data_IF_374499749227
#
_entry.id   IF_374499749227
#
_cell.length_a   1.000
_cell.length_b   1.000
_cell.length_c   1.000
_cell.angle_alpha   90.00
_cell.angle_beta   90.00
_cell.angle_gamma   90.00
#
_symmetry.space_group_name_H-M   'P 1'
#
loop_
_entity.id
_entity.type
_entity.pdbx_description
1 polymer ?
#
# COMPACT_ATOMS: atom_id res chain seq x y z
N UNK A 1 -10.76 -6.59 -4.87
CA UNK A 1 -9.96 -7.05 -4.29
C UNK A 1 -8.69 -5.99 -5.17
N UNK A 2 -8.09 -5.24 -3.89
CA UNK A 2 -7.28 -4.53 -4.90
C UNK A 2 -5.56 -5.31 -4.62
N UNK A 3 -5.03 -5.50 -5.72
CA UNK A 3 -3.39 -6.43 -5.73
C UNK A 3 -2.57 -5.41 -5.87
N UNK A 4 -1.86 -5.09 -4.74
CA UNK A 4 -0.64 -4.63 -4.25
C UNK A 4 0.68 -5.60 -4.81
N UNK A 5 1.30 -5.73 -5.60
CA UNK A 5 2.56 -6.36 -5.64
C UNK A 5 4.36 -6.35 -5.46
N UNK A 6 4.85 -6.14 -4.16
CA UNK A 6 5.77 -5.87 -3.76
C UNK A 6 6.91 -6.96 -5.00
N UNK A 7 7.60 -5.54 -5.61
CA UNK A 7 8.27 -6.01 -7.04
C UNK A 7 9.64 -5.49 -6.77
N UNK A 8 10.57 -6.18 -7.11
CA UNK A 8 12.12 -5.85 -7.43
C UNK A 8 12.44 -5.84 -8.81
N UNK A 9 12.71 -4.72 -9.30
CA UNK A 9 13.19 -4.31 -10.56
C UNK A 9 14.90 -3.74 -10.88
N UNK A 10 15.49 -4.82 -11.82
CA UNK A 10 17.01 -4.26 -11.79
C UNK A 10 17.27 -3.95 -13.37
N UNK A 11 17.82 -2.59 -13.22
CA UNK A 11 18.05 -2.46 -14.61
C UNK A 11 19.16 -0.87 -14.68
N UNK A 12 19.59 -0.42 -16.05
CA UNK A 12 20.23 0.60 -16.38
C UNK A 12 19.24 1.83 -16.16
N UNK A 13 19.55 3.02 -15.50
CA UNK A 13 18.50 4.15 -15.09
C UNK A 13 18.98 5.07 -16.43
N UNK A 14 18.04 4.67 -16.98
CA UNK A 14 17.77 6.27 -18.22
C UNK A 14 17.55 7.38 -17.55
N UNK A 15 16.49 7.66 -17.37
CA UNK A 15 16.34 8.98 -16.66
C UNK A 15 15.09 8.89 -15.30
N UNK A 16 15.23 9.78 -14.42
CA UNK A 16 13.85 9.86 -13.68
C UNK A 16 13.54 11.59 -14.06
N UNK A 17 12.22 11.66 -14.78
CA UNK A 17 11.67 12.70 -14.72
C UNK A 17 10.43 12.95 -13.77
N UNK A 18 10.55 14.32 -12.82
CA UNK A 18 9.43 14.61 -11.90
C UNK A 18 8.21 15.24 -12.60
N UNK A 19 7.23 14.66 -12.38
CA UNK A 19 5.96 15.09 -12.90
C UNK A 19 5.13 15.80 -12.29
N UNK A 20 5.25 15.78 -11.01
CA UNK A 20 4.44 16.69 -9.71
C UNK A 20 5.16 16.63 -8.63
N UNK A 21 5.48 17.35 -7.85
CA UNK A 21 5.87 18.36 -6.20
C UNK A 21 4.35 17.59 -5.07
N UNK A 22 4.72 16.26 -4.79
CA UNK A 22 3.18 16.22 -2.93
C UNK A 22 4.00 16.80 -2.14
N UNK A 23 3.08 16.96 -1.05
CA UNK A 23 3.43 17.02 0.38
C UNK A 23 4.16 16.40 1.21
N UNK A 24 4.10 15.13 0.83
CA UNK A 24 4.95 13.79 1.42
C UNK A 24 6.11 13.44 0.31
N UNK A 25 6.37 13.89 -1.13
CA UNK A 25 7.27 12.98 -1.96
C UNK A 25 7.05 13.96 -3.38
N UNK A 26 7.76 12.83 -4.02
CA UNK A 26 7.81 13.36 -5.35
C UNK A 26 7.34 12.38 -6.07
N UNK A 27 6.16 12.81 -7.32
CA UNK A 27 5.90 11.85 -8.10
C UNK A 27 6.63 11.76 -9.44
N UNK A 28 7.13 11.02 -9.85
CA UNK A 28 7.91 11.06 -11.34
C UNK A 28 8.14 9.55 -12.14
N UNK A 29 8.08 9.87 -13.30
CA UNK A 29 8.56 8.77 -14.10
C UNK A 29 9.69 8.48 -14.73
N UNK A 30 10.05 7.53 -14.17
CA UNK A 30 11.17 6.38 -14.05
C UNK A 30 11.39 5.51 -15.17
N UNK A 31 12.79 5.45 -16.22
CA UNK A 31 12.94 4.94 -17.14
C UNK A 31 14.20 3.92 -17.00
N UNK A 32 13.81 2.67 -17.26
CA UNK A 32 14.86 1.13 -16.95
C UNK A 32 15.14 0.52 -18.14
N UNK A 33 16.11 0.51 -18.67
CA UNK A 33 16.32 -0.37 -19.80
C UNK A 33 15.54 0.17 -20.77
N UNK A 34 15.08 1.13 -21.52
CA UNK A 34 14.42 1.95 -21.81
C UNK A 34 12.89 1.81 -21.91
N UNK A 35 12.44 1.43 -20.99
CA UNK A 35 11.24 0.93 -20.39
C UNK A 35 10.92 1.89 -19.70
N UNK A 36 9.51 2.65 -19.72
CA UNK A 36 8.84 3.89 -18.81
C UNK A 36 8.23 3.66 -17.90
N UNK A 37 8.28 3.77 -16.77
CA UNK A 37 7.51 3.38 -15.57
C UNK A 37 6.73 4.85 -14.93
N UNK A 38 6.01 5.09 -15.43
CA UNK A 38 4.99 6.26 -14.99
C UNK A 38 4.36 6.49 -13.62
N UNK A 39 4.33 7.18 -12.94
CA UNK A 39 3.35 7.23 -11.55
C UNK A 39 4.13 6.87 -10.55
N UNK A 40 5.17 6.87 -10.77
CA UNK A 40 5.92 6.59 -9.27
C UNK A 40 6.07 7.81 -8.25
N UNK A 41 5.57 7.34 -7.32
CA UNK A 41 5.74 8.15 -5.81
C UNK A 41 7.27 7.75 -5.56
N UNK A 42 7.93 8.71 -4.78
CA UNK A 42 9.31 8.60 -4.17
C UNK A 42 9.36 9.61 -3.31
N UNK A 43 10.29 9.51 -2.48
CA UNK A 43 10.70 10.75 -1.32
C UNK A 43 11.66 11.39 -2.19
N UNK A 44 12.07 12.89 -2.26
CA UNK A 44 12.93 13.96 -2.67
C UNK A 44 14.28 13.12 -2.61
N UNK A 45 14.46 12.73 -1.38
CA UNK A 45 16.22 11.99 -0.74
C UNK A 45 16.29 10.91 -2.33
N UNK A 46 15.35 10.17 -2.51
CA UNK A 46 15.62 9.03 -3.40
C UNK A 46 15.82 9.67 -5.08
N UNK A 47 15.13 11.19 -5.25
CA UNK A 47 15.64 11.73 -6.58
C UNK A 47 17.15 12.24 -6.69
N UNK A 48 17.64 12.54 -5.39
CA UNK A 48 18.73 13.08 -5.28
C UNK A 48 19.79 12.01 -5.42
N UNK A 49 19.86 10.92 -5.34
CA UNK A 49 20.78 10.08 -4.99
C UNK A 49 20.73 9.22 -6.35
N UNK A 50 19.77 9.17 -7.48
CA UNK A 50 19.26 8.43 -8.57
C UNK A 50 19.99 9.36 -9.87
N UNK A 51 21.61 8.32 -10.33
CA UNK A 51 22.24 9.40 -10.88
C UNK A 51 21.70 8.43 -12.44
N UNK A 52 21.68 9.20 -13.56
CA UNK A 52 21.32 8.55 -14.78
C UNK A 52 22.63 7.92 -15.19
N UNK A 53 22.13 6.71 -15.87
CA UNK A 53 23.20 5.68 -16.21
C UNK A 53 23.81 4.69 -15.36
N UNK A 54 23.65 5.07 -14.04
CA UNK A 54 24.22 3.79 -13.04
C UNK A 54 23.03 2.47 -12.93
N UNK A 55 23.30 1.29 -12.80
CA UNK A 55 23.07 -0.06 -12.90
C UNK A 55 22.23 0.56 -11.58
N UNK A 56 21.02 -0.01 -11.53
CA UNK A 56 20.23 0.17 -9.69
C UNK A 56 18.89 -0.90 -10.06
N UNK A 57 18.69 -1.64 -9.01
CA UNK A 57 17.88 -2.33 -8.51
C UNK A 57 16.38 -1.20 -7.59
N UNK A 58 15.53 -1.26 -8.11
CA UNK A 58 14.78 -0.60 -7.32
C UNK A 58 13.77 -1.54 -6.69
N UNK A 59 13.34 -0.88 -5.85
CA UNK A 59 12.14 -2.00 -4.74
C UNK A 59 10.48 -1.09 -4.74
N UNK A 60 10.01 -1.33 -5.41
CA UNK A 60 8.93 -0.69 -5.68
C UNK A 60 7.31 -1.28 -5.47
N UNK A 61 6.66 -0.72 -4.72
CA UNK A 61 4.86 -1.63 -4.19
C UNK A 61 4.04 -0.97 -5.43
N UNK A 62 3.81 -1.97 -6.23
CA UNK A 62 2.88 -1.56 -7.80
C UNK A 62 1.37 -2.67 -7.60
N UNK A 63 0.70 -1.22 -7.55
CA UNK A 63 -1.20 -1.67 -7.80
C UNK A 63 -1.05 -2.39 -9.27
N UNK A 64 -2.09 -3.12 -8.70
CA UNK A 64 -2.09 -4.02 -10.09
C UNK A 64 -3.44 -3.94 -10.40
N UNK A 65 -4.28 -2.85 -11.26
CA UNK A 65 -5.79 -2.85 -11.28
C UNK A 65 -6.22 -2.95 -12.62
N UNK A 66 -6.78 -3.61 -13.43
CA UNK A 66 -7.33 -3.80 -14.64
C UNK A 66 -7.70 -2.38 -15.30
N UNK A 67 -8.14 -1.02 -14.61
CA UNK A 67 -7.57 0.29 -15.13
C UNK A 67 -6.35 0.49 -15.21
N UNK A 68 -5.01 0.33 -16.28
CA UNK A 68 -4.05 1.21 -16.03
C UNK A 68 -3.60 2.24 -15.49
N UNK A 69 -4.75 3.48 -16.08
CA UNK A 69 -4.18 4.26 -15.83
C UNK A 69 -4.14 5.12 -14.46
N UNK A 70 -5.26 4.13 -13.64
CA UNK A 70 -5.41 3.78 -12.06
C UNK A 70 -4.07 3.38 -11.02
N UNK A 71 -2.82 2.61 -12.07
CA UNK A 71 -1.94 2.01 -11.19
C UNK A 71 -1.53 2.80 -11.35
N UNK A 72 -0.85 3.07 -9.69
CA UNK A 72 0.31 3.85 -8.90
C UNK A 72 0.98 2.89 -8.45
N UNK A 73 2.59 3.33 -8.49
CA UNK A 73 3.95 2.58 -7.96
C UNK A 73 4.42 3.55 -6.76
N UNK A 74 4.86 2.79 -5.68
CA UNK A 74 5.13 3.65 -4.62
C UNK A 74 7.12 2.86 -4.55
N UNK A 75 7.96 3.52 -4.58
CA UNK A 75 9.15 3.33 -4.42
C UNK A 75 9.27 3.40 -3.16
N UNK A 76 9.89 2.26 -2.44
CA UNK A 76 10.18 1.63 -1.22
C UNK A 76 11.97 1.88 -0.53
N UNK A 77 12.18 2.15 -1.90
CA UNK A 77 13.71 2.25 -1.65
C UNK A 77 14.22 2.20 -3.08
N UNK A 78 15.90 1.88 -3.06
CA UNK A 78 16.88 1.40 -4.27
C UNK A 78 18.37 0.78 -3.53
N UNK A 79 18.79 0.01 -4.70
CA UNK A 79 20.10 0.01 -4.10
C UNK A 79 21.10 0.13 -5.57
N UNK A 80 21.89 0.61 -5.25
CA UNK A 80 22.64 1.30 -6.23
C UNK A 80 24.45 -0.13 -6.39
N UNK A 81 24.31 -0.13 -7.73
CA UNK A 81 25.93 -0.86 -7.85
C UNK A 81 27.15 -0.81 -7.04
N UNK A 82 26.90 0.76 -6.78
CA UNK A 82 27.98 1.86 -6.08
C UNK A 82 27.76 1.83 -4.51
N UNK A 83 27.28 0.49 -4.04
CA UNK A 83 26.51 0.75 -2.29
C UNK A 83 25.89 1.33 -1.88
N UNK A 84 25.30 2.27 -2.41
CA UNK A 84 24.29 3.12 -1.90
C UNK A 84 22.63 2.14 -1.65
N UNK A 85 22.32 2.10 -0.61
CA UNK A 85 21.56 1.32 -0.63
C UNK A 85 20.02 2.36 0.40
N UNK A 86 19.54 2.77 0.06
CA UNK A 86 18.32 3.46 0.77
C UNK A 86 17.17 3.09 0.62
N UNK A 87 16.32 2.82 2.05
CA UNK A 87 14.90 2.31 1.92
C UNK A 87 14.03 3.38 2.67
N UNK A 88 12.90 3.69 2.68
CA UNK A 88 12.01 5.08 3.28
C UNK A 88 11.72 3.83 4.04
N UNK A 89 12.67 3.39 5.25
CA UNK A 89 12.22 2.77 6.52
C UNK A 89 11.21 3.43 7.42
N UNK A 90 10.84 4.79 7.53
CA UNK A 90 9.76 5.71 7.84
C UNK A 90 8.82 5.11 7.72
N UNK A 91 8.23 4.59 6.16
CA UNK A 91 6.92 4.04 6.42
C UNK A 91 6.32 2.85 6.59
N UNK A 92 7.69 2.31 6.58
CA UNK A 92 7.29 1.04 7.57
C UNK A 92 6.63 0.43 8.36
N UNK A 93 6.64 1.59 9.65
CA UNK A 93 5.87 1.96 10.78
C UNK A 93 4.57 2.95 10.57
N UNK A 94 4.78 4.14 9.59
CA UNK A 94 4.10 5.44 9.73
C UNK A 94 2.80 4.59 8.80
N UNK A 95 2.98 3.67 8.05
CA UNK A 95 1.58 3.26 7.53
C UNK A 95 0.72 2.33 8.18
N UNK A 96 1.46 1.26 9.65
CA UNK A 96 0.91 0.43 10.35
C UNK A 96 0.26 1.78 11.35
N UNK A 97 0.89 2.60 11.76
CA UNK A 97 0.29 3.04 12.92
C UNK A 97 -1.35 4.00 12.06
N UNK A 98 -0.89 4.37 10.85
CA UNK A 98 -2.04 5.15 10.34
C UNK A 98 -3.69 4.01 10.50
N UNK A 99 -3.13 2.41 9.78
CA UNK A 99 -3.80 1.78 10.04
C UNK A 99 -4.37 1.14 11.25
N UNK A 100 -3.89 1.26 12.49
CA UNK A 100 -4.10 1.11 13.63
C UNK A 100 -4.97 2.13 14.46
N UNK A 101 -5.00 3.54 13.95
CA UNK A 101 -5.81 4.46 14.24
C UNK A 101 -7.08 4.27 13.40
N UNK A 102 -6.97 3.75 11.92
CA UNK A 102 -8.30 3.26 11.08
C UNK A 102 -9.34 2.55 11.89
N UNK A 103 -8.21 0.91 12.10
CA UNK A 103 -8.78 0.21 13.33
C UNK A 103 -9.41 0.90 14.19
N UNK A 104 -9.39 1.77 15.10
CA UNK A 104 -9.83 2.31 16.48
C UNK A 104 -11.06 3.16 15.88
N UNK A 105 -11.04 3.87 15.00
CA UNK A 105 -12.25 4.66 14.31
C UNK A 105 -13.39 3.73 14.00
N UNK A 106 -12.91 2.31 13.30
CA UNK A 106 -13.96 1.53 12.74
C UNK A 106 -14.68 0.42 13.47
N UNK A 107 -13.56 0.59 14.98
CA UNK A 107 -14.12 -0.33 15.66
C UNK A 107 -15.14 0.73 16.56
N UNK A 108 -15.40 1.53 17.04
CA UNK A 108 -16.06 3.10 17.45
C UNK A 108 -17.44 3.35 16.82
N UNK A 109 -17.20 3.45 15.27
CA UNK A 109 -18.12 3.14 14.38
C UNK A 109 -19.30 2.06 14.12
N UNK A 110 -18.60 1.32 13.60
CA UNK A 110 -19.42 -0.55 14.05
C UNK A 110 -20.16 -0.54 15.31
N UNK A 111 -19.78 -0.41 16.47
CA UNK A 111 -20.34 -0.52 17.96
C UNK A 111 -21.24 0.88 18.15
N UNK A 112 -20.83 1.61 17.84
CA UNK A 112 -21.92 3.06 18.15
C UNK A 112 -23.24 3.13 16.87
N UNK A 113 -22.51 2.71 15.62
CA UNK A 113 -24.25 2.03 14.95
C UNK A 113 -24.65 0.94 14.77
N UNK A 114 -23.95 -0.38 14.93
CA UNK A 114 -24.51 -1.61 15.22
C UNK A 114 -25.30 -1.88 16.13
N UNK A 115 -24.38 -1.40 17.82
CA UNK A 115 -25.29 -1.85 19.12
C UNK A 115 -26.82 -1.32 18.89
N UNK A 116 -27.29 -0.17 18.59
CA UNK A 116 -28.53 0.43 18.70
C UNK A 116 -29.19 -0.03 17.22
N UNK A 117 -28.57 -0.31 16.20
CA UNK A 117 -29.42 -0.76 15.26
C UNK A 117 -30.13 -2.23 15.13
N UNK A 118 -28.70 -3.07 16.13
CA UNK A 118 -29.42 -4.62 16.93
C UNK A 118 -30.73 -4.00 17.39
N UNK A 119 -30.67 -3.57 18.61
CA UNK A 119 -31.59 -3.52 19.21
C UNK A 119 -32.81 -2.75 18.72
N UNK A 120 -32.98 -2.07 17.54
CA UNK A 120 -34.43 -1.69 17.18
C UNK A 120 -34.25 -3.01 16.48
N UNK A 121 -33.57 -3.73 15.30
CA UNK A 121 -33.82 -4.80 14.86
C UNK A 121 -34.14 -6.12 15.53
N UNK A 122 -34.17 -6.04 16.99
CA UNK A 122 -34.72 -7.40 17.83
C UNK A 122 -36.06 -6.90 17.90
N UNK A 123 -36.38 -5.65 18.61
CA UNK A 123 -37.74 -5.65 18.83
C UNK A 123 -38.70 -5.18 17.58
N UNK A 124 -38.04 -4.67 16.41
CA UNK A 124 -39.08 -4.97 15.14
C UNK A 124 -39.45 -6.24 14.45
N UNK A 125 -38.22 -7.25 14.65
CA UNK A 125 -38.61 -8.74 14.59
C UNK A 125 -39.45 -9.12 16.06
N UNK A 126 -40.23 -8.80 16.95
CA UNK A 126 -40.46 -9.39 17.91
C UNK A 126 -39.88 -10.54 18.67
N UNK A 127 -38.45 -10.48 18.92
CA UNK A 127 -37.78 -11.58 19.20
C UNK A 127 -37.32 -11.49 20.82
N UNK A 128 -38.07 -12.23 21.29
CA UNK A 128 -38.31 -11.89 23.36
C UNK A 128 -37.15 -12.76 23.99
N UNK A 129 -36.86 -12.37 24.97
CA UNK A 129 -35.80 -13.38 25.62
C UNK A 129 -33.96 -13.24 25.42
N UNK A 130 -33.38 -12.06 24.29
CA UNK A 130 -32.83 -11.33 24.21
C UNK A 130 -31.58 -10.77 25.28
N UNK A 131 -30.99 -10.93 25.94
CA UNK A 131 -30.52 -9.80 26.92
C UNK A 131 -29.06 -8.79 26.34
N UNK A 132 -29.63 -7.57 26.98
CA UNK A 132 -28.59 -6.44 26.96
C UNK A 132 -27.03 -7.11 26.39
N UNK A 133 -26.95 -7.94 27.37
CA UNK A 133 -25.44 -8.31 27.59
C UNK A 133 -24.73 -9.52 26.19
N UNK A 134 -25.68 -9.93 25.33
CA UNK A 134 -25.86 -10.50 24.20
C UNK A 134 -25.76 -9.98 22.72
N UNK A 135 -26.50 -8.44 22.96
CA UNK A 135 -26.75 -7.27 22.01
C UNK A 135 -25.03 -7.08 21.99
N UNK A 136 -24.50 -6.62 23.35
CA UNK A 136 -23.55 -5.79 23.75
C UNK A 136 -22.43 -6.91 22.86
N UNK A 137 -22.39 -7.91 23.44
CA UNK A 137 -21.40 -8.90 23.00
C UNK A 137 -21.08 -8.94 21.68
N UNK A 138 -22.33 -8.69 20.90
CA UNK A 138 -22.16 -8.89 18.85
C UNK A 138 -21.78 -8.05 18.87
N UNK A 139 -22.25 -6.79 19.12
CA UNK A 139 -21.59 -5.50 18.63
C UNK A 139 -20.16 -5.27 18.96
N UNK A 140 -19.37 -5.86 19.93
CA UNK A 140 -18.01 -6.02 20.76
C UNK A 140 -17.38 -6.63 19.44
N UNK A 141 -18.02 -8.15 19.07
CA UNK A 141 -17.55 -8.80 17.81
C UNK A 141 -16.98 -8.35 16.87
N UNK A 142 -18.74 -7.80 16.12
CA UNK A 142 -18.74 -7.15 14.92
C UNK A 142 -17.79 -5.70 14.76
N UNK A 143 -17.91 -4.73 16.13
CA UNK A 143 -16.57 -3.84 15.84
C UNK A 143 -14.99 -4.39 16.20
N UNK A 144 -14.93 -5.52 16.66
CA UNK A 144 -13.63 -6.44 16.38
C UNK A 144 -13.62 -6.95 15.44
N UNK A 145 -14.04 -7.53 14.76
CA UNK A 145 -13.39 -7.81 13.44
C UNK A 145 -13.62 -6.60 12.30
N UNK A 146 -14.29 -5.54 11.99
CA UNK A 146 -13.96 -4.75 11.64
C UNK A 146 -12.50 -3.83 12.14
N UNK A 147 -12.08 -3.76 12.85
CA UNK A 147 -10.80 -3.31 13.58
C UNK A 147 -9.66 -4.65 13.29
N UNK A 148 -10.07 -5.67 13.70
CA UNK A 148 -9.45 -6.95 13.18
C UNK A 148 -8.70 -6.90 11.41
N UNK A 149 -9.92 -6.49 10.10
CA UNK A 149 -9.37 -5.86 9.08
C UNK A 149 -8.52 -5.24 9.12
N UNK A 150 -8.22 -4.15 9.20
CA UNK A 150 -7.38 -3.07 9.55
C UNK A 150 -5.97 -3.50 9.89
N UNK A 151 -6.02 -4.27 10.89
CA UNK A 151 -4.87 -4.74 11.77
C UNK A 151 -4.43 -5.49 10.91
N UNK A 152 -5.41 -6.49 10.47
CA UNK A 152 -4.47 -7.02 9.35
C UNK A 152 -4.02 -6.98 7.73
N UNK A 153 -4.45 -5.94 7.49
CA UNK A 153 -3.82 -5.04 6.10
C UNK A 153 -2.35 -4.53 6.71
N UNK A 154 -2.51 -3.63 7.91
CA UNK A 154 -1.31 -3.09 9.01
C UNK A 154 -0.23 -4.17 8.85
N UNK A 155 -0.21 -5.31 9.36
CA UNK A 155 0.22 -6.45 9.85
C UNK A 155 1.35 -7.37 8.39
N UNK A 156 0.16 -7.04 7.33
CA UNK A 156 0.48 -7.49 5.27
C UNK A 156 1.70 -6.63 5.33
N UNK A 157 1.67 -5.00 5.53
CA UNK A 157 2.52 -4.51 5.31
C UNK A 157 3.68 -4.38 6.12
N UNK A 158 3.86 -4.70 7.51
CA UNK A 158 5.09 -4.96 8.14
C UNK A 158 5.40 -6.40 7.38
N UNK A 159 4.96 -7.06 7.41
CA UNK A 159 5.68 -8.49 6.87
C UNK A 159 6.24 -8.23 5.63
N UNK A 160 5.86 -7.51 4.00
CA UNK A 160 6.20 -6.92 3.21
C UNK A 160 7.01 -5.97 3.15
N UNK A 161 7.25 -5.09 4.34
CA UNK A 161 8.55 -4.35 4.21
C UNK A 161 9.70 -4.95 5.22
N UNK A 162 9.44 -6.05 5.85
CA UNK A 162 10.47 -6.08 6.92
C UNK A 162 11.65 -6.98 6.19
N UNK A 163 10.83 -7.85 5.12
CA UNK A 163 12.34 -8.34 3.49
C UNK A 163 11.93 -8.11 2.69
N UNK A 164 12.50 -7.06 2.27
CA UNK A 164 12.52 -6.67 0.61
C UNK A 164 13.21 -7.11 0.10
N UNK A 165 14.10 -8.37 0.39
CA UNK A 165 15.19 -9.08 -0.64
C UNK A 165 13.95 -10.28 -1.13
N UNK A 166 13.03 -10.98 -0.39
CA UNK A 166 12.42 -11.82 -1.00
C UNK A 166 11.34 -11.14 -1.83
N UNK A 167 11.08 -9.93 -2.25
CA UNK A 167 10.25 -9.50 -3.07
C UNK A 167 10.39 -9.58 -4.85
N UNK A 168 9.15 -9.85 -5.09
CA UNK A 168 9.40 -10.90 -6.80
C UNK A 168 10.39 -10.03 -7.76
N UNK A 169 11.25 -10.52 -8.07
CA UNK A 169 12.03 -10.13 -9.32
C UNK A 169 10.98 -9.99 -10.14
N UNK A 170 11.05 -8.74 -10.72
CA UNK A 170 10.59 -8.31 -12.33
C UNK A 170 11.40 -7.88 -13.19
N UNK A 171 11.15 -8.24 -14.78
CA UNK A 171 12.11 -7.39 -15.08
C UNK A 171 11.05 -5.75 -15.56
N UNK A 172 12.11 -5.29 -16.08
CA UNK A 172 11.46 -3.57 -16.23
C UNK A 172 10.44 -3.31 -16.93
N UNK A 173 10.29 -4.80 -18.59
CA UNK A 173 9.13 -4.53 -19.32
C UNK A 173 8.10 -5.00 -18.68
N UNK A 174 8.04 -6.13 -18.02
CA UNK A 174 6.98 -6.26 -17.43
C UNK A 174 6.32 -5.83 -16.19
N UNK A 175 6.73 -4.69 -15.95
CA UNK A 175 6.36 -3.32 -15.12
C UNK A 175 6.04 -2.77 -16.15
N UNK A 176 6.69 -1.88 -16.91
CA UNK A 176 5.81 -1.15 -17.77
C UNK A 176 4.52 -1.51 -18.29
N UNK A 177 4.78 -2.88 -18.94
CA UNK A 177 3.17 -3.48 -19.18
C UNK A 177 2.13 -2.87 -18.50
N UNK A 178 2.34 -3.38 -16.88
CA UNK A 178 1.33 -3.10 -15.90
C UNK A 178 0.87 -1.51 -15.58
N UNK A 179 1.63 -0.40 -16.35
CA UNK A 179 1.14 0.77 -16.21
C UNK A 179 0.93 1.51 -17.54
N UNK A 180 1.28 0.61 -19.26
CA UNK A 180 0.69 1.26 -20.34
C UNK A 180 0.22 0.03 -21.27
N UNK A 181 -0.69 0.51 -21.47
CA UNK A 181 -1.65 -0.03 -23.06
C UNK A 181 -1.03 0.29 -23.32
N UNK A 182 -0.05 1.04 -24.05
CA UNK A 182 0.76 0.85 -25.22
C UNK A 182 2.26 -0.01 -25.53
N UNK A 183 2.41 -0.99 -25.17
CA UNK A 183 3.44 -2.05 -25.15
C UNK A 183 2.96 -3.51 -25.82
N UNK A 184 2.10 -3.15 -27.17
CA UNK A 184 1.46 -4.27 -27.35
C UNK A 184 2.31 -4.16 -29.28
#
# INVERSE_FOLDING_TARGET
MIKFDCAKVSGKLDYVKVTDRMSKGLKATVSLDGHKIPNLQMEAEFYEELNDGDDVTLYAIVKNSKNKEKNFGVLYGFDNNKGVRNFATKYRWQVPTYFAFYAMIAFAVVFVLGWPATIYLVRFLGITGVEISQITTCAIVEGGLAAAFFLHAAWRMVKCTADPQSWMVMEPATLATRFSKLHK
#
